data_IF_733177759212
#
_entry.id   IF_733177759212
#
_cell.length_a   1.000
_cell.length_b   1.000
_cell.length_c   1.000
_cell.angle_alpha   90.00
_cell.angle_beta   90.00
_cell.angle_gamma   90.00
#
_symmetry.space_group_name_H-M   'P 1'
#
loop_
_entity.id
_entity.type
_entity.pdbx_description
1 polymer ?
#
# COMPACT_ATOMS: atom_id res chain seq x y z
N UNK A 1 3.79 -12.37 -11.63
CA UNK A 1 2.72 -11.91 -12.17
C UNK A 1 3.04 -10.57 -11.23
N UNK A 2 2.71 -9.63 -12.37
CA UNK A 2 2.67 -8.09 -11.93
C UNK A 2 1.10 -7.65 -11.21
N UNK A 3 1.23 -7.46 -10.39
CA UNK A 3 -0.48 -7.46 -9.45
C UNK A 3 -0.02 -6.00 -8.85
N UNK A 4 -0.93 -4.62 -8.65
CA UNK A 4 -1.60 -3.95 -7.95
C UNK A 4 -1.48 -4.56 -6.61
N UNK A 5 -1.30 -3.42 -5.89
CA UNK A 5 -1.30 -3.97 -3.98
C UNK A 5 -2.18 -2.39 -3.74
N UNK A 6 -3.22 -2.84 -2.67
CA UNK A 6 -3.60 -1.73 -1.73
C UNK A 6 -2.99 -2.33 -0.40
N UNK A 7 -2.72 -0.99 0.20
CA UNK A 7 -1.60 -1.13 1.47
C UNK A 7 -1.99 -0.69 2.58
N UNK A 8 -2.37 -1.12 3.51
CA UNK A 8 -2.61 0.07 4.95
C UNK A 8 -1.88 0.12 5.74
N UNK A 9 -2.11 1.11 6.29
CA UNK A 9 -0.81 1.52 7.72
C UNK A 9 -2.00 2.03 9.31
N UNK A 10 -1.47 0.95 9.98
CA UNK A 10 -2.17 1.07 11.46
C UNK A 10 -1.15 1.96 11.97
N UNK A 11 -1.73 3.11 12.33
CA UNK A 11 -1.63 4.18 13.12
C UNK A 11 -1.32 4.31 15.00
N UNK A 12 -1.76 3.14 15.08
CA UNK A 12 -1.84 2.56 16.37
C UNK A 12 -0.75 1.97 16.79
N UNK A 13 -0.18 0.40 15.46
CA UNK A 13 0.62 -0.22 15.73
C UNK A 13 2.03 0.49 14.89
N UNK A 14 2.12 1.39 13.95
CA UNK A 14 2.99 2.07 13.22
C UNK A 14 3.57 1.10 12.21
N UNK A 15 2.69 0.16 11.99
CA UNK A 15 3.11 -0.69 10.60
C UNK A 15 2.19 -1.04 9.66
N UNK A 16 3.16 -1.03 8.35
CA UNK A 16 2.20 -1.11 7.09
C UNK A 16 2.19 -2.57 7.24
N UNK A 17 0.74 -2.61 6.35
CA UNK A 17 0.21 -4.15 5.81
C UNK A 17 -0.48 -4.03 4.71
N UNK A 18 -0.38 -5.58 4.47
CA UNK A 18 -0.98 -5.52 2.83
C UNK A 18 -2.34 -5.90 2.89
N UNK A 19 -3.37 -4.59 2.01
CA UNK A 19 -4.48 -5.34 1.94
C UNK A 19 -4.96 -5.69 0.51
N UNK A 20 -4.84 -6.80 -0.14
CA UNK A 20 -4.91 -6.94 -0.94
C UNK A 20 -4.48 -7.09 -2.18
N UNK A 21 -3.98 -8.32 -3.39
CA UNK A 21 -4.09 -8.18 -4.66
C UNK A 21 -4.56 -8.19 -5.54
N UNK A 22 -4.37 -7.29 -6.53
CA UNK A 22 -5.01 -7.12 -7.26
C UNK A 22 -5.19 -6.72 -9.16
N UNK A 23 -5.58 -7.68 -10.17
CA UNK A 23 -5.37 -8.03 -11.10
C UNK A 23 -4.95 -6.31 -12.49
N UNK A 24 -5.89 -5.23 -11.72
CA UNK A 24 -5.97 -3.95 -12.51
C UNK A 24 -6.04 -3.07 -11.51
N UNK A 25 -5.50 -2.07 -12.09
CA UNK A 25 -5.29 -0.89 -11.30
C UNK A 25 -6.99 0.10 -11.15
N UNK A 26 -7.58 -0.26 -11.67
CA UNK A 26 -9.13 -0.02 -11.51
C UNK A 26 -9.81 -0.94 -10.65
N UNK A 27 -9.45 -2.19 -10.31
CA UNK A 27 -9.70 -3.04 -9.35
C UNK A 27 -9.25 -2.38 -7.85
N UNK A 28 -7.87 -2.31 -7.92
CA UNK A 28 -7.03 -1.43 -6.49
C UNK A 28 -7.54 -0.32 -6.48
N UNK A 29 -7.59 0.48 -7.36
CA UNK A 29 -8.72 1.82 -6.84
C UNK A 29 -9.83 1.83 -6.27
N UNK A 30 -10.64 1.23 -6.95
CA UNK A 30 -11.72 0.89 -6.64
C UNK A 30 -11.99 0.25 -4.71
N UNK A 31 -10.86 -0.51 -4.38
CA UNK A 31 -10.87 -1.12 -3.44
C UNK A 31 -10.34 0.11 -2.17
N UNK A 32 -9.27 0.80 -2.95
CA UNK A 32 -8.42 2.18 -2.52
C UNK A 32 -9.43 2.89 -1.89
N UNK A 33 -10.35 3.34 -2.54
CA UNK A 33 -11.85 3.83 -2.22
C UNK A 33 -12.80 3.74 -1.28
N UNK A 34 -12.90 2.05 -1.35
CA UNK A 34 -13.72 1.60 -0.54
C UNK A 34 -13.33 1.61 1.12
N UNK A 35 -11.71 1.43 0.81
CA UNK A 35 -11.29 1.66 2.49
C UNK A 35 -11.39 2.67 2.80
N UNK A 36 -10.47 3.99 1.76
CA UNK A 36 -11.28 5.24 2.29
C UNK A 36 -12.29 6.00 2.97
N UNK A 37 -13.45 5.65 2.43
CA UNK A 37 -14.81 5.34 2.59
C UNK A 37 -15.15 4.52 3.86
N UNK A 38 -14.75 3.78 4.56
CA UNK A 38 -14.64 2.94 5.49
C UNK A 38 -14.51 3.22 6.64
N UNK A 39 -13.13 3.80 6.35
CA UNK A 39 -12.25 4.49 7.53
C UNK A 39 -12.76 5.91 8.28
N UNK A 40 -13.36 6.87 6.78
CA UNK A 40 -14.06 7.94 6.73
C UNK A 40 -15.24 7.63 7.98
N UNK A 41 -16.17 6.56 7.75
CA UNK A 41 -17.27 6.37 8.46
C UNK A 41 -16.89 6.02 9.65
N UNK A 42 -16.23 5.46 10.26
CA UNK A 42 -15.89 4.65 11.49
C UNK A 42 -14.60 5.27 12.25
N UNK A 43 -13.45 6.23 12.34
CA UNK A 43 -13.30 6.63 13.34
C UNK A 43 -12.57 8.14 13.31
N UNK A 44 -11.87 9.03 14.28
CA UNK A 44 -11.61 10.39 14.70
C UNK A 44 -10.29 9.98 14.32
N UNK A 45 -10.46 12.00 13.41
CA UNK A 45 -9.30 11.71 12.44
C UNK A 45 -7.67 11.64 12.76
N UNK A 46 -7.76 11.80 14.19
CA UNK A 46 -6.41 11.34 14.63
C UNK A 46 -5.54 9.85 14.92
N UNK A 47 -6.66 8.90 14.38
CA UNK A 47 -6.21 7.92 14.73
C UNK A 47 -6.45 7.19 13.37
N UNK A 48 -7.39 7.35 12.56
CA UNK A 48 -7.39 7.10 11.03
C UNK A 48 -5.93 6.28 10.71
N UNK A 49 -6.54 4.88 10.19
CA UNK A 49 -5.64 4.23 9.30
C UNK A 49 -5.09 5.28 7.88
N UNK A 50 -4.33 4.88 7.53
CA UNK A 50 -3.75 5.22 6.40
C UNK A 50 -3.67 4.52 5.25
N UNK A 51 -4.38 4.51 3.84
CA UNK A 51 -4.25 3.09 2.72
C UNK A 51 -3.57 3.86 1.48
N UNK A 52 -2.65 3.38 0.91
CA UNK A 52 -2.37 3.73 -0.35
C UNK A 52 -2.71 3.01 -1.71
N UNK A 53 -2.31 3.15 -2.74
CA UNK A 53 -2.03 2.28 -4.11
C UNK A 53 -0.34 1.95 -4.53
N UNK A 54 -0.38 0.51 -4.59
CA UNK A 54 1.23 0.46 -5.22
C UNK A 54 1.14 -0.10 -6.32
N UNK A 55 1.92 0.39 -7.65
CA UNK A 55 1.59 0.17 -8.87
C UNK A 55 2.30 -1.63 -8.71
N UNK A 56 1.60 -2.19 -9.50
CA UNK A 56 2.55 -3.70 -9.69
C UNK A 56 4.15 -3.40 -9.81
N UNK A 57 5.14 -4.05 -9.41
CA UNK A 57 6.54 -4.12 -9.61
C UNK A 57 6.32 -4.60 -10.47
N UNK A 58 7.19 -3.67 -11.75
CA UNK A 58 7.42 -4.81 -13.29
C UNK A 58 8.79 -4.89 -12.42
N UNK A 59 8.42 -6.64 -13.19
CA UNK A 59 10.11 -7.86 -12.55
C UNK A 59 11.34 -7.16 -12.91
N UNK A 60 11.56 -6.00 -12.38
CA UNK A 60 12.81 -5.31 -12.76
C UNK A 60 13.44 -6.05 -11.79
N UNK A 61 14.36 -7.32 -11.48
CA UNK A 61 15.46 -7.73 -10.74
C UNK A 61 16.19 -6.46 -9.61
N UNK A 62 15.72 -6.94 -8.46
CA UNK A 62 16.49 -6.21 -6.74
C UNK A 62 18.14 -6.05 -7.69
N UNK A 63 18.27 -4.92 -7.95
CA UNK A 63 19.57 -4.23 -7.91
C UNK A 63 19.94 -3.90 -6.70
N UNK A 64 20.33 -4.75 -5.45
CA UNK A 64 20.25 -4.37 -4.08
C UNK A 64 21.42 -3.32 -4.37
N UNK A 65 20.60 -2.08 -4.37
CA UNK A 65 21.88 -1.42 -3.95
C UNK A 65 22.66 -1.77 -2.73
N UNK A 66 23.81 -2.32 -2.66
CA UNK A 66 25.03 -2.12 -1.45
C UNK A 66 25.06 -1.07 -0.77
N UNK A 67 25.14 -1.07 0.41
CA UNK A 67 25.14 0.14 1.06
C UNK A 67 26.61 0.44 1.34
N UNK A 68 27.64 -0.22 0.97
CA UNK A 68 28.73 -0.53 1.29
C UNK A 68 29.76 0.34 -0.05
N UNK A 69 29.39 0.76 -1.19
CA UNK A 69 30.08 1.52 -1.74
C UNK A 69 30.62 2.52 -1.07
N UNK A 70 31.88 2.30 0.00
CA UNK A 70 32.73 3.25 0.34
C UNK A 70 33.34 4.02 -1.17
N UNK A 71 33.62 5.46 -0.92
CA UNK A 71 34.05 6.45 -1.88
C UNK A 71 35.57 6.63 -1.21
#
# INVERSE_FOLDING_TARGET
>A
MNRWRVMGYDTFARESYCVGEYTSETEALAELERQRRLLAATQDEALRDEVWLVPPLATHTAQVYDENQEF
#
